data_IF_983143053588
#
_entry.id   IF_983143053588
#
_cell.length_a   1.000
_cell.length_b   1.000
_cell.length_c   1.000
_cell.angle_alpha   90.00
_cell.angle_beta   90.00
_cell.angle_gamma   90.00
#
_symmetry.space_group_name_H-M   'P 1'
#
loop_
_entity.id
_entity.type
_entity.pdbx_description
1 polymer ?
#
# COMPACT_ATOMS: atom_id res chain seq x y z
N UNK A 1 -0.24 -22.29 -5.74
CA UNK A 1 -1.15 -23.52 -6.31
C UNK A 1 -0.94 -24.90 -5.71
N UNK A 2 -0.71 -25.28 -4.22
CA UNK A 2 -0.30 -26.76 -4.31
C UNK A 2 -0.72 -26.63 -3.03
N UNK A 3 -2.35 -26.93 -2.83
CA UNK A 3 -2.22 -27.08 -1.33
C UNK A 3 -4.17 -27.19 -0.82
N UNK A 4 -5.17 -27.23 -2.18
CA UNK A 4 -6.43 -27.20 -1.92
C UNK A 4 -7.32 -27.98 -1.92
N UNK A 5 -6.87 -29.18 -1.29
CA UNK A 5 -7.25 -30.31 -0.94
C UNK A 5 -8.22 -30.73 0.42
N UNK A 6 -7.61 -29.91 1.31
CA UNK A 6 -7.48 -30.61 2.60
C UNK A 6 -8.91 -29.38 3.77
N UNK A 7 -8.46 -28.09 3.75
CA UNK A 7 -9.08 -27.27 4.10
C UNK A 7 -9.94 -26.22 3.73
N UNK A 8 -11.07 -25.44 3.84
CA UNK A 8 -10.77 -23.88 3.65
C UNK A 8 -9.88 -23.16 3.67
N UNK A 9 -9.01 -22.31 2.87
CA UNK A 9 -8.07 -22.08 3.09
C UNK A 9 -7.96 -20.64 2.41
N UNK A 10 -7.19 -19.62 3.35
CA UNK A 10 -7.07 -18.09 2.56
C UNK A 10 -6.36 -18.19 1.27
N UNK A 11 -6.40 -17.35 0.70
CA UNK A 11 -5.92 -17.31 -0.82
C UNK A 11 -4.42 -17.55 -1.16
N UNK A 12 -3.29 -17.67 -2.02
CA UNK A 12 -2.05 -18.30 -1.72
C UNK A 12 -1.39 -16.85 -2.04
N UNK A 13 -0.62 -16.64 -1.36
CA UNK A 13 0.67 -15.20 -1.11
C UNK A 13 0.60 -14.38 -2.74
N UNK A 14 0.62 -13.46 -2.78
CA UNK A 14 0.25 -12.43 -4.32
C UNK A 14 1.78 -11.96 -4.09
N UNK A 15 1.91 -11.12 -5.58
CA UNK A 15 3.37 -11.14 -6.00
C UNK A 15 3.05 -9.72 -6.54
N UNK A 16 3.88 -8.39 -5.88
CA UNK A 16 3.52 -7.08 -6.24
C UNK A 16 4.75 -6.17 -6.41
N UNK A 17 4.83 -5.68 -7.56
CA UNK A 17 6.27 -4.91 -7.90
C UNK A 17 6.46 -3.94 -6.36
N UNK A 18 7.50 -4.35 -6.68
CA UNK A 18 8.70 -2.72 -4.92
C UNK A 18 8.75 -1.67 -5.75
N UNK A 19 7.65 -0.38 -5.54
CA UNK A 19 8.32 0.91 -5.87
C UNK A 19 9.06 1.58 -5.62
N UNK A 20 9.67 1.82 -6.53
CA UNK A 20 11.19 2.85 -6.25
C UNK A 20 10.85 3.90 -5.22
N UNK A 21 11.70 4.30 -4.20
CA UNK A 21 11.42 5.47 -3.06
C UNK A 21 11.16 6.99 -3.86
N UNK A 22 11.68 6.76 -4.92
CA UNK A 22 11.89 8.33 -5.41
C UNK A 22 10.63 8.65 -6.62
N UNK A 23 9.92 7.40 -6.90
CA UNK A 23 8.98 7.46 -7.18
C UNK A 23 7.62 7.12 -6.65
N UNK A 24 7.70 7.44 -4.79
CA UNK A 24 6.43 7.46 -3.99
C UNK A 24 6.01 9.23 -4.58
N UNK A 25 4.62 8.98 -4.33
CA UNK A 25 3.79 10.04 -4.56
C UNK A 25 3.48 11.01 -3.02
N UNK A 26 2.71 12.28 -2.95
CA UNK A 26 2.27 12.55 -2.10
C UNK A 26 0.33 12.48 -1.80
N UNK A 27 0.21 11.64 -2.89
CA UNK A 27 -1.57 11.62 -3.46
C UNK A 27 -1.59 9.98 -3.80
N UNK A 28 -2.92 9.53 -3.49
CA UNK A 28 -3.45 8.36 -4.27
C UNK A 28 -4.61 8.18 -4.11
N UNK A 29 -5.37 7.95 -5.18
CA UNK A 29 -6.53 7.38 -5.11
C UNK A 29 -6.72 6.22 -5.11
N UNK A 30 -7.39 4.87 -4.80
CA UNK A 30 -7.34 3.64 -4.79
C UNK A 30 -8.61 3.19 -4.90
N UNK A 31 -8.63 1.60 -5.09
CA UNK A 31 -10.00 0.72 -4.62
C UNK A 31 -9.74 -0.16 -4.22
N UNK A 32 -10.54 -0.78 -2.97
CA UNK A 32 -10.67 -1.63 -2.27
C UNK A 32 -12.02 -2.21 -3.02
N UNK A 33 -11.60 -3.95 -3.39
CA UNK A 33 -12.43 -5.06 -4.04
C UNK A 33 -13.62 -5.36 -2.87
N UNK A 34 -14.89 -4.83 -3.16
CA UNK A 34 -16.02 -5.77 -2.54
C UNK A 34 -16.02 -7.29 -2.16
N UNK A 35 -15.69 -8.05 -2.97
CA UNK A 35 -15.32 -9.55 -3.39
C UNK A 35 -14.18 -10.36 -2.45
N UNK A 36 -14.20 -9.46 -1.95
CA UNK A 36 -12.54 -9.95 -0.75
C UNK A 36 -12.80 -9.30 0.53
N UNK A 37 -13.48 -10.49 1.50
CA UNK A 37 -13.75 -10.16 3.04
C UNK A 37 -12.84 -9.28 3.75
N UNK A 38 -11.60 -9.53 3.12
CA UNK A 38 -10.64 -9.30 4.07
C UNK A 38 -9.66 -8.50 3.21
N UNK A 39 -9.61 -6.78 3.30
CA UNK A 39 -8.52 -6.32 2.56
C UNK A 39 -7.77 -4.91 3.57
N UNK A 40 -6.53 -4.80 3.29
CA UNK A 40 -5.27 -4.10 4.32
C UNK A 40 -4.50 -3.42 3.09
N UNK A 41 -4.11 -2.37 3.80
CA UNK A 41 -3.02 -1.52 2.94
C UNK A 41 -1.67 -1.52 3.71
N UNK A 42 -0.44 -1.54 2.76
CA UNK A 42 0.56 -1.51 3.20
C UNK A 42 1.00 -0.10 2.96
N UNK A 43 1.84 1.07 3.50
CA UNK A 43 2.23 2.45 3.56
C UNK A 43 3.61 2.22 3.94
N UNK A 44 4.14 2.67 3.28
CA UNK A 44 5.56 2.86 3.55
C UNK A 44 5.91 4.66 3.25
N UNK A 45 6.26 5.16 4.24
CA UNK A 45 6.44 6.59 3.98
C UNK A 45 8.59 6.76 4.13
N UNK A 46 8.71 7.87 3.81
CA UNK A 46 10.18 8.36 3.46
C UNK A 46 10.22 9.64 4.26
N UNK A 47 11.06 9.63 5.30
CA UNK A 47 11.64 11.15 5.58
C UNK A 47 12.45 12.25 4.63
N UNK A 48 11.60 13.66 4.43
CA UNK A 48 12.38 14.37 3.72
C UNK A 48 13.26 15.53 4.52
N UNK A 49 13.83 16.38 4.17
CA UNK A 49 14.44 17.74 4.91
C UNK A 49 13.75 17.76 6.24
N UNK A 50 12.64 17.84 6.15
CA UNK A 50 11.80 17.95 7.04
C UNK A 50 11.13 17.14 8.32
N UNK A 51 11.71 16.13 7.42
CA UNK A 51 11.28 14.89 8.60
C UNK A 51 10.38 13.83 8.12
N UNK A 52 9.71 13.19 8.91
CA UNK A 52 8.67 12.40 8.83
C UNK A 52 7.28 13.21 8.51
N UNK A 53 6.51 12.96 7.62
CA UNK A 53 5.35 13.31 6.97
C UNK A 53 4.08 12.69 7.64
N UNK A 54 3.24 12.92 8.11
CA UNK A 54 1.84 12.30 8.20
C UNK A 54 1.10 11.81 7.26
N UNK A 55 0.65 10.40 6.99
CA UNK A 55 -0.24 10.11 6.16
C UNK A 55 -1.34 10.01 6.51
N UNK A 56 -2.69 10.89 5.47
CA UNK A 56 -3.91 10.74 5.94
C UNK A 56 -4.46 10.09 5.31
N UNK A 57 -5.68 9.04 5.33
CA UNK A 57 -6.21 8.30 5.11
C UNK A 57 -8.08 9.06 4.85
N UNK A 58 -8.85 9.48 3.67
CA UNK A 58 -10.01 9.65 4.35
C UNK A 58 -11.23 8.79 5.36
N UNK A 59 -10.71 7.91 5.16
CA UNK A 59 -11.56 6.88 6.06
C UNK A 59 -11.25 6.68 7.34
N UNK A 60 -9.93 6.72 8.32
CA UNK A 60 -9.19 7.09 9.30
C UNK A 60 -8.63 7.93 9.77
N UNK A 61 -8.52 8.35 9.10
CA UNK A 61 -7.72 9.79 9.42
C UNK A 61 -6.13 9.36 9.35
N UNK A 62 -5.56 10.39 10.48
CA UNK A 62 -3.86 9.83 10.85
C UNK A 62 -3.55 8.34 10.81
N UNK A 63 -2.71 8.38 9.63
CA UNK A 63 -2.25 6.70 10.20
C UNK A 63 -0.84 6.56 11.33
N UNK A 64 -1.18 5.79 11.89
CA UNK A 64 -0.22 5.71 12.96
C UNK A 64 0.55 3.99 12.72
N UNK A 65 1.34 3.60 14.24
CA UNK A 65 1.95 2.66 14.37
C UNK A 65 2.71 2.13 13.22
N UNK A 66 4.12 2.98 12.85
CA UNK A 66 4.89 2.90 12.01
C UNK A 66 5.83 2.74 12.34
N UNK A 67 6.83 1.48 11.65
CA UNK A 67 7.77 0.82 12.25
C UNK A 67 9.27 1.01 11.47
N UNK A 68 10.00 1.42 11.61
CA UNK A 68 11.58 1.39 11.31
C UNK A 68 11.55 0.57 9.72
N UNK A 69 11.41 0.52 8.90
CA UNK A 69 11.91 0.20 7.31
C UNK A 69 13.41 0.29 6.62
N UNK A 70 14.21 -0.94 7.22
CA UNK A 70 15.87 -0.54 7.25
C UNK A 70 17.06 -0.63 8.34
N UNK A 71 17.77 -0.29 8.41
CA UNK A 71 18.59 0.17 9.28
C UNK A 71 18.86 1.69 8.91
N UNK A 72 18.73 2.56 8.03
CA UNK A 72 19.52 3.77 7.60
C UNK A 72 18.76 4.50 8.63
N UNK A 73 17.41 4.67 8.88
CA UNK A 73 16.15 4.96 9.56
C UNK A 73 15.68 6.34 8.95
N UNK A 74 15.68 5.61 7.71
CA UNK A 74 15.40 6.97 6.20
C UNK A 74 14.15 6.63 5.89
N UNK A 75 13.10 5.51 6.44
CA UNK A 75 11.64 4.58 5.78
C UNK A 75 11.39 4.09 7.03
N UNK A 76 9.84 4.12 6.90
CA UNK A 76 9.15 3.14 7.87
C UNK A 76 7.55 2.83 6.84
N UNK A 77 6.99 1.65 7.56
CA UNK A 77 6.00 1.36 7.20
C UNK A 77 5.04 0.87 8.11
N UNK A 78 3.99 0.67 7.68
CA UNK A 78 2.64 0.36 8.97
C UNK A 78 1.88 -0.52 7.59
N UNK A 79 0.89 -1.21 8.26
CA UNK A 79 -0.04 -1.73 7.97
C UNK A 79 -1.39 -1.36 8.74
N UNK A 80 -2.77 -1.44 7.09
CA UNK A 80 -3.83 -0.57 8.19
C UNK A 80 -4.69 -1.56 7.08
N UNK A 81 -5.91 -2.13 8.57
CA UNK A 81 -6.64 -2.91 8.10
C UNK A 81 -8.39 -2.35 7.47
N UNK A 82 -8.39 -2.48 6.62
CA UNK A 82 -9.66 -1.36 5.93
C UNK A 82 -10.79 -2.32 6.43
N UNK A 83 -10.81 -4.02 5.35
CA UNK A 83 -11.84 -4.52 6.00
C UNK A 83 -11.60 -5.83 6.45
N UNK A 84 -12.59 -6.59 7.27
CA UNK A 84 -12.40 -7.71 8.50
C UNK A 84 -13.62 -8.68 8.35
N UNK A 85 -13.48 -9.74 6.98
CA UNK A 85 -14.45 -10.27 7.54
C UNK A 85 -15.80 -9.85 6.98
N UNK A 86 -15.52 -9.17 5.77
CA UNK A 86 -16.73 -8.27 5.20
C UNK A 86 -17.06 -6.98 6.10
N UNK A 87 -16.55 -7.27 7.24
CA UNK A 87 -16.97 -5.68 7.62
C UNK A 87 -15.61 -4.40 7.57
N UNK A 88 -16.36 -3.54 7.21
CA UNK A 88 -15.39 -1.86 7.28
C UNK A 88 -15.03 -1.48 8.81
N UNK A 89 -14.02 -1.34 9.10
CA UNK A 89 -13.64 -0.85 10.13
C UNK A 89 -13.87 0.80 9.80
N UNK A 90 -14.84 1.33 10.45
CA UNK A 90 -15.12 2.98 10.89
C UNK A 90 -15.81 3.31 9.68
N UNK A 91 -15.27 4.24 9.30
CA UNK A 91 -15.65 4.93 7.73
C UNK A 91 -14.94 4.18 6.69
N UNK A 92 -14.25 3.52 6.89
CA UNK A 92 -12.92 2.58 5.87
C UNK A 92 -14.17 1.21 5.40
N UNK A 93 -14.13 1.41 3.74
CA UNK A 93 -14.81 0.27 3.38
C UNK A 93 -14.85 -0.43 2.21
N UNK A 94 -15.52 -0.45 1.50
CA UNK A 94 -14.90 -0.88 0.14
C UNK A 94 -15.10 0.18 -1.15
N UNK A 95 -14.35 -0.18 -2.63
CA UNK A 95 -14.68 0.95 -3.40
C UNK A 95 -13.38 1.79 -3.22
N UNK A 96 -14.15 3.00 -3.61
CA UNK A 96 -12.83 4.57 -3.90
C UNK A 96 -12.85 4.80 -1.81
N UNK A 97 -11.16 4.87 -2.74
CA UNK A 97 -10.60 5.44 -0.60
C UNK A 97 -9.15 6.56 -1.61
N UNK A 98 -8.96 7.31 -0.58
CA UNK A 98 -7.81 8.28 -0.96
C UNK A 98 -6.98 8.40 0.05
N UNK A 99 -5.77 8.23 -0.28
CA UNK A 99 -4.56 8.91 0.72
C UNK A 99 -3.77 10.50 0.13
N UNK A 100 -3.59 10.83 1.64
CA UNK A 100 -2.64 12.45 1.35
C UNK A 100 -1.49 12.30 2.18
N UNK A 101 -0.38 12.71 1.72
CA UNK A 101 0.83 13.35 2.86
C UNK A 101 1.39 14.66 2.53
N UNK A 102 2.02 15.64 3.07
CA UNK A 102 2.96 16.54 2.89
C UNK A 102 4.60 16.00 2.07
N UNK A 103 4.24 14.65 2.58
CA UNK A 103 5.79 14.15 1.94
C UNK A 103 5.61 12.77 1.15
N UNK A 104 6.44 12.15 0.29
CA UNK A 104 7.05 10.82 0.14
C UNK A 104 5.98 9.96 0.33
N UNK A 105 5.06 9.26 0.41
CA UNK A 105 4.92 7.54 0.52
C UNK A 105 4.58 6.60 -0.22
N UNK A 106 4.72 5.22 -0.19
CA UNK A 106 3.97 3.88 -1.09
C UNK A 106 2.95 3.55 -0.65
N UNK A 107 1.75 3.82 -1.24
CA UNK A 107 0.53 2.63 -0.68
C UNK A 107 0.40 1.30 -1.93
N UNK A 108 -0.32 0.15 -1.15
CA UNK A 108 -0.24 -1.28 -1.67
C UNK A 108 -1.11 -1.61 -1.30
N UNK A 109 -2.35 -2.11 -2.32
CA UNK A 109 -3.52 -2.59 -1.51
C UNK A 109 -3.38 -3.98 -1.48
N UNK A 110 -4.09 -4.64 -0.68
CA UNK A 110 -4.09 -5.97 -0.30
C UNK A 110 -5.34 -6.77 -0.31
N UNK A 111 -5.50 -7.84 -0.63
CA UNK A 111 -7.09 -8.15 -0.28
C UNK A 111 -6.88 -9.63 -0.25
N UNK A 112 -7.51 -10.79 0.32
CA UNK A 112 -7.37 -11.88 0.83
C UNK A 112 -8.93 -12.49 0.88
N UNK A 113 -9.94 -13.35 0.42
CA UNK A 113 -10.73 -14.53 0.24
C UNK A 113 -10.46 -15.77 0.24
N UNK A 114 -11.37 -16.80 0.73
CA UNK A 114 -11.77 -17.95 0.51
C UNK A 114 -11.03 -18.20 -0.97
N UNK A 115 -9.49 -18.85 -1.15
CA UNK A 115 -8.61 -19.74 -2.55
C UNK A 115 -8.47 -18.76 -3.34
N UNK A 116 -8.91 -17.53 -2.94
CA UNK A 116 -8.41 -15.94 -3.87
C UNK A 116 -7.31 -14.12 -3.03
N UNK A 117 -6.63 -14.16 -3.37
CA UNK A 117 -5.95 -13.10 -3.26
C UNK A 117 -5.68 -12.23 -4.39
N UNK A 118 -5.56 -10.93 -3.92
CA UNK A 118 -4.86 -9.32 -4.98
C UNK A 118 -3.96 -8.68 -3.95
N UNK A 119 -3.05 -8.14 -5.02
CA UNK A 119 -2.16 -6.92 -4.50
C UNK A 119 -1.93 -6.28 -5.69
N UNK A 120 -1.45 -4.70 -5.03
CA UNK A 120 -1.09 -3.92 -6.04
C UNK A 120 -0.98 -3.10 -5.45
N UNK A 121 0.24 -1.94 -6.29
CA UNK A 121 0.37 -0.72 -5.56
C UNK A 121 -0.09 -0.02 -6.26
N UNK A 122 -0.57 1.06 -5.55
CA UNK A 122 -1.90 2.28 -5.96
C UNK A 122 -1.37 3.33 -6.75
N UNK A 123 -0.18 3.03 -6.96
CA UNK A 123 0.42 4.36 -7.73
C UNK A 123 1.91 4.41 -7.82
N UNK A 124 2.95 5.04 -8.88
CA UNK A 124 4.14 5.49 -8.80
C UNK A 124 4.32 6.27 -9.66
N UNK A 125 4.97 7.38 -9.42
CA UNK A 125 5.21 8.09 -10.12
C UNK A 125 6.06 7.95 -11.40
N UNK A 126 6.53 8.69 -12.61
CA UNK A 126 7.25 8.19 -14.06
C UNK A 126 8.77 9.18 -13.82
N UNK A 127 9.17 9.55 -12.98
CA UNK A 127 10.55 10.22 -12.62
C UNK A 127 11.17 9.66 -13.41
N UNK A 128 12.35 10.25 -13.90
CA UNK A 128 13.42 9.76 -14.35
C UNK A 128 14.57 8.91 -13.16
N UNK A 129 14.59 7.93 -13.43
CA UNK A 129 15.56 6.42 -12.54
C UNK A 129 16.89 7.07 -12.44
N UNK A 130 17.07 7.36 -13.47
CA UNK A 130 18.46 7.61 -13.65
C UNK A 130 18.68 8.92 -13.97
N UNK A 131 20.18 9.45 -13.81
CA UNK A 131 20.84 10.67 -13.86
C UNK A 131 21.12 10.78 -15.53
N UNK A 132 21.39 9.34 -16.02
CA UNK A 132 21.82 9.24 -17.59
C UNK A 132 20.77 9.52 -18.60
N UNK A 133 21.41 10.84 -19.21
CA UNK A 133 20.16 10.43 -20.76
C UNK A 133 21.11 10.35 -22.18
N UNK A 134 20.36 9.23 -22.16
CA UNK A 134 20.87 8.64 -23.28
C UNK A 134 20.34 9.27 -24.81
N UNK A 135 21.37 10.19 -25.31
CA UNK A 135 21.24 10.45 -26.45
C UNK A 135 21.27 9.86 -27.74
N UNK A 136 19.90 9.19 -28.21
CA UNK A 136 20.04 8.29 -29.86
C UNK A 136 20.06 9.21 -30.77
N UNK A 137 21.17 8.92 -31.51
CA UNK A 137 21.40 9.18 -33.11
C UNK A 137 21.30 9.14 -33.66
#
# INVERSE_FOLDING_TARGET
>A
MTGARKNFTLGDPDFVNVIADDQFLDHYVFFVDHTYRDSSLTLVRRKDQSGFHEVQLDCVGSVADWRPLGTDGTAEYTWVQVTKEGQGKGACTYGRHEATSDGPFGLYVWGVDDYASYGFPAGAGSRPTSPVKIVVR
#
